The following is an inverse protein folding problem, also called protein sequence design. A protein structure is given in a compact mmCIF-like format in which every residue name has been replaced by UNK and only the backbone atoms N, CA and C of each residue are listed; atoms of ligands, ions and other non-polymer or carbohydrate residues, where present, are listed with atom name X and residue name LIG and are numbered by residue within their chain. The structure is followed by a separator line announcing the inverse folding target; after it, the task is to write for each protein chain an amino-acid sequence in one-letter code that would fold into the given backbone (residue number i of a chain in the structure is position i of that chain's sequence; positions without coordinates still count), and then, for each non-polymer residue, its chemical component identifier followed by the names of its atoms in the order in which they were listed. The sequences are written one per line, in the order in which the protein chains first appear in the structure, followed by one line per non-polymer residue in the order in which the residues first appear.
data_IF_016282318847
#
_entry.id   IF_016282318847
#
_cell.length_a   1.000
_cell.length_b   1.000
_cell.length_c   1.000
_cell.angle_alpha   90.00
_cell.angle_beta   90.00
_cell.angle_gamma   90.00
#
_symmetry.space_group_name_H-M   'P 1'
#
loop_
_entity.id
_entity.type
_entity.pdbx_description
1 polymer ?
#
# COMPACT_ATOMS: atom_id res chain seq x y z
N UNK A 1 -57.20 -7.88 14.93
CA UNK A 1 -57.26 -8.63 15.93
C UNK A 1 -56.22 -9.32 15.73
N UNK A 2 -55.22 -9.51 16.84
CA UNK A 2 -54.15 -10.13 17.31
C UNK A 2 -52.70 -9.56 16.73
N UNK A 3 -51.80 -8.86 17.50
CA UNK A 3 -50.98 -9.50 19.01
C UNK A 3 -49.93 -10.38 18.12
N UNK A 4 -49.02 -9.88 17.51
CA UNK A 4 -47.43 -11.10 17.75
C UNK A 4 -46.32 -9.86 17.77
N UNK A 5 -46.26 -10.49 18.83
CA UNK A 5 -44.68 -10.67 19.56
C UNK A 5 -43.68 -9.77 19.30
N UNK A 6 -42.85 -8.71 20.27
CA UNK A 6 -41.98 -8.28 20.53
C UNK A 6 -40.84 -9.00 20.40
N UNK A 7 -39.75 -8.92 19.29
CA UNK A 7 -38.25 -9.36 19.86
C UNK A 7 -37.18 -8.60 20.30
N UNK A 8 -36.84 -8.59 21.14
CA UNK A 8 -36.12 -8.52 21.86
C UNK A 8 -35.06 -8.85 21.45
N UNK A 9 -34.09 -8.64 20.82
CA UNK A 9 -33.03 -9.19 20.40
C UNK A 9 -31.99 -8.08 20.83
N UNK A 10 -30.76 -9.03 21.94
CA UNK A 10 -29.75 -7.96 22.11
C UNK A 10 -28.63 -7.79 21.59
N UNK A 11 -28.05 -6.87 22.26
CA UNK A 11 -26.99 -6.08 21.50
C UNK A 11 -26.60 -5.22 20.90
N UNK A 12 -27.04 -3.98 21.22
CA UNK A 12 -26.97 -2.92 20.68
C UNK A 12 -25.67 -2.32 21.62
N UNK A 13 -24.49 -3.00 21.55
CA UNK A 13 -22.82 -2.26 22.56
C UNK A 13 -22.27 -2.81 21.42
N UNK A 14 -21.91 -2.24 20.08
CA UNK A 14 -20.55 -1.82 19.68
C UNK A 14 -19.93 -0.45 18.73
N UNK A 15 -20.55 0.80 19.89
CA UNK A 15 -20.12 1.91 19.17
C UNK A 15 -19.82 2.52 20.22
N UNK A 16 -18.80 1.94 20.79
CA UNK A 16 -18.02 2.27 22.53
C UNK A 16 -16.39 2.59 21.85
N UNK A 17 -16.03 1.91 20.74
CA UNK A 17 -14.66 1.65 20.67
C UNK A 17 -13.97 2.83 19.69
N UNK A 18 -14.34 4.02 19.56
CA UNK A 18 -13.94 5.15 19.11
C UNK A 18 -13.69 6.15 19.82
N UNK A 19 -13.98 6.67 20.86
CA UNK A 19 -14.04 7.68 22.17
C UNK A 19 -12.29 7.24 22.62
N UNK A 20 -10.86 7.22 21.71
CA UNK A 20 -9.61 7.00 22.33
C UNK A 20 -8.86 7.27 20.95
N UNK A 21 -9.18 8.75 20.74
CA UNK A 21 -8.01 9.59 20.44
C UNK A 21 -8.06 11.46 20.96
N UNK A 22 -7.83 11.08 22.21
CA UNK A 22 -7.71 12.94 22.93
C UNK A 22 -6.96 12.63 24.14
N UNK A 23 -5.55 11.87 23.79
CA UNK A 23 -4.17 12.29 24.51
C UNK A 23 -4.37 13.70 24.92
N UNK A 24 -4.67 14.40 26.10
CA UNK A 24 -4.02 15.47 26.30
C UNK A 24 -2.52 15.36 26.38
N UNK A 25 -1.93 14.99 26.15
CA UNK A 25 -0.11 14.55 26.11
C UNK A 25 0.32 16.27 26.58
N UNK A 26 0.97 16.60 26.87
CA UNK A 26 1.94 17.60 27.29
C UNK A 26 2.99 17.51 25.93
N UNK A 27 2.97 18.27 25.57
CA UNK A 27 4.49 18.35 24.25
C UNK A 27 5.55 18.42 25.30
N UNK A 28 5.74 16.71 25.11
CA UNK A 28 7.55 15.97 24.93
C UNK A 28 8.31 16.99 24.10
N UNK A 29 9.29 17.70 24.04
CA UNK A 29 9.90 18.31 22.82
C UNK A 29 10.68 17.35 22.61
N UNK A 30 10.53 16.55 21.20
CA UNK A 30 10.46 15.54 20.37
C UNK A 30 11.78 15.25 20.25
N UNK A 31 12.91 14.80 20.83
CA UNK A 31 14.11 14.32 20.84
C UNK A 31 14.09 13.87 19.65
N UNK A 32 14.91 14.68 18.98
CA UNK A 32 15.29 14.45 17.40
C UNK A 32 15.09 12.97 17.42
N UNK A 33 14.44 12.51 16.43
CA UNK A 33 14.84 10.86 15.81
C UNK A 33 15.80 11.12 14.75
N UNK A 34 16.63 10.67 15.06
CA UNK A 34 17.69 10.64 13.62
C UNK A 34 17.14 9.68 13.32
N UNK A 35 16.84 9.67 12.19
CA UNK A 35 16.36 8.77 11.20
C UNK A 35 17.42 8.56 10.69
N UNK A 36 18.57 7.88 10.59
CA UNK A 36 19.63 6.97 10.37
C UNK A 36 18.48 6.16 9.07
N UNK A 37 18.29 6.55 7.90
CA UNK A 37 17.36 5.91 7.26
C UNK A 37 18.86 4.93 6.99
N UNK A 38 18.90 3.55 6.82
CA UNK A 38 19.58 2.44 6.99
C UNK A 38 19.84 2.67 4.69
N UNK A 39 21.00 2.28 4.53
CA UNK A 39 21.73 2.32 3.30
C UNK A 39 20.71 1.48 2.28
N UNK A 40 19.86 1.90 1.32
CA UNK A 40 19.13 0.97 0.68
C UNK A 40 19.99 -0.17 0.14
N UNK A 41 19.21 -1.61 0.22
CA UNK A 41 19.57 -2.53 -0.40
C UNK A 41 19.77 -2.49 -1.48
N UNK A 42 20.19 -3.98 -2.19
CA UNK A 42 20.66 -3.65 -3.29
C UNK A 42 19.40 -3.99 -4.10
N UNK A 43 18.56 -4.67 -3.52
CA UNK A 43 17.10 -4.95 -4.50
C UNK A 43 16.28 -3.12 -4.85
N UNK A 44 16.56 -2.47 -3.24
CA UNK A 44 15.45 -1.53 -3.99
C UNK A 44 16.30 -0.53 -4.62
N UNK A 45 17.56 -0.42 -4.75
CA UNK A 45 18.20 0.26 -5.48
C UNK A 45 18.14 -0.07 -7.14
N UNK A 46 18.34 -1.31 -7.50
CA UNK A 46 17.62 -2.33 -8.85
C UNK A 46 16.37 -1.47 -8.81
N UNK A 47 15.48 -2.08 -7.95
CA UNK A 47 13.54 -1.54 -8.11
C UNK A 47 13.69 0.09 -8.77
N UNK A 48 14.55 0.94 -8.21
CA UNK A 48 14.45 2.32 -8.39
C UNK A 48 15.24 2.63 -9.62
N UNK A 49 16.34 1.86 -10.08
CA UNK A 49 16.61 2.21 -11.63
C UNK A 49 15.59 1.64 -12.75
N UNK A 50 15.01 0.60 -12.11
CA UNK A 50 13.75 0.27 -12.88
C UNK A 50 13.10 1.03 -13.32
N UNK A 51 12.32 1.61 -11.87
CA UNK A 51 11.26 2.79 -12.17
C UNK A 51 11.81 3.90 -12.85
N UNK A 52 13.17 4.66 -12.79
CA UNK A 52 13.12 5.34 -13.89
C UNK A 52 13.48 5.16 -14.89
N UNK A 53 13.67 3.75 -15.28
CA UNK A 53 13.94 3.61 -16.82
C UNK A 53 12.79 3.29 -17.58
N UNK A 54 11.93 3.34 -16.51
CA UNK A 54 10.00 2.96 -16.79
C UNK A 54 9.36 4.62 -16.66
N UNK A 55 9.84 5.38 -16.40
CA UNK A 55 9.73 6.87 -16.79
C UNK A 55 9.64 7.08 -17.87
N UNK A 56 11.28 6.81 -18.39
CA UNK A 56 11.72 7.36 -19.41
C UNK A 56 11.19 6.92 -20.66
N UNK A 57 10.45 5.42 -20.36
CA UNK A 57 9.63 4.69 -21.64
C UNK A 57 8.30 4.86 -21.54
N UNK A 58 8.16 5.97 -20.67
CA UNK A 58 6.22 6.50 -21.23
C UNK A 58 5.53 5.68 -19.72
N UNK A 59 5.69 4.80 -19.07
CA UNK A 59 5.31 4.42 -17.70
C UNK A 59 4.87 5.09 -16.76
N UNK A 60 3.92 6.23 -16.86
CA UNK A 60 4.53 7.25 -15.66
C UNK A 60 2.92 7.38 -14.63
N UNK A 61 2.37 6.17 -15.19
CA UNK A 61 0.86 6.00 -14.23
C UNK A 61 1.83 4.76 -13.09
N UNK A 62 1.11 4.66 -11.82
CA UNK A 62 0.93 3.61 -11.17
C UNK A 62 0.72 2.30 -11.63
N UNK A 63 -0.37 1.95 -12.17
CA UNK A 63 -0.91 1.17 -12.97
C UNK A 63 0.21 0.47 -13.94
N UNK A 64 0.75 0.94 -14.32
CA UNK A 64 1.70 0.94 -15.70
C UNK A 64 2.92 0.17 -14.61
N UNK A 65 3.55 0.72 -13.93
CA UNK A 65 4.98 0.78 -12.98
C UNK A 65 4.45 -0.88 -12.36
N UNK A 66 3.68 -0.70 -11.62
CA UNK A 66 2.94 -2.02 -10.23
C UNK A 66 2.54 -3.44 -11.73
N UNK A 67 2.45 -3.15 -12.84
CA UNK A 67 1.88 -4.15 -13.66
C UNK A 67 3.43 -4.91 -14.57
N UNK A 68 4.17 -3.90 -14.85
CA UNK A 68 5.68 -4.03 -14.80
C UNK A 68 6.26 -5.10 -13.95
N UNK A 69 5.94 -4.83 -12.92
CA UNK A 69 6.76 -5.09 -11.47
C UNK A 69 6.26 -6.58 -11.33
N UNK A 70 4.95 -6.74 -11.06
CA UNK A 70 4.16 -8.28 -11.21
C UNK A 70 4.32 -9.29 -12.50
N UNK A 71 4.62 -8.40 -13.30
CA UNK A 71 4.87 -9.17 -14.96
C UNK A 71 6.33 -9.65 -14.41
N UNK A 72 7.57 -8.53 -13.90
CA UNK A 72 8.52 -9.31 -13.67
C UNK A 72 8.69 -10.65 -12.66
N UNK A 73 7.75 -10.49 -11.40
CA UNK A 73 7.48 -11.20 -10.45
C UNK A 73 6.83 -12.63 -10.64
N UNK A 74 6.34 -12.60 -12.23
CA UNK A 74 5.49 -13.88 -12.59
C UNK A 74 4.35 -13.52 -11.90
N UNK A 75 3.31 -12.80 -10.86
CA UNK A 75 1.98 -12.44 -10.74
C UNK A 75 1.08 -12.25 -11.98
N UNK A 76 1.41 -11.60 -12.43
CA UNK A 76 1.06 -11.50 -14.21
C UNK A 76 1.32 -12.00 -15.06
N UNK A 77 0.75 -12.57 -16.05
CA UNK A 77 1.08 -13.03 -17.10
C UNK A 77 0.15 -12.59 -18.26
N UNK A 78 0.45 -13.07 -19.80
CA UNK A 78 -0.32 -12.75 -20.94
C UNK A 78 -0.19 -11.20 -21.60
N UNK A 79 -0.98 -10.63 -22.15
CA UNK A 79 -1.11 -9.57 -22.99
C UNK A 79 -1.00 -7.80 -21.53
N UNK A 80 -1.28 -7.92 -20.56
CA UNK A 80 -0.58 -7.18 -19.80
C UNK A 80 0.60 -7.17 -19.64
N UNK A 81 1.62 -8.30 -19.72
CA UNK A 81 2.80 -8.15 -20.00
C UNK A 81 3.63 -7.88 -20.89
N UNK A 82 3.24 -7.64 -21.88
CA UNK A 82 3.47 -6.97 -23.40
C UNK A 82 4.69 -6.03 -23.32
N UNK A 83 4.39 -4.90 -22.29
CA UNK A 83 5.39 -3.76 -22.65
C UNK A 83 6.41 -4.40 -21.28
N UNK A 84 6.36 -5.80 -20.64
CA UNK A 84 7.72 -6.25 -20.02
C UNK A 84 8.14 -6.74 -20.57
N UNK A 85 7.48 -7.42 -21.70
CA UNK A 85 8.22 -8.39 -22.94
C UNK A 85 9.06 -7.54 -23.78
N UNK A 86 8.63 -6.50 -24.24
CA UNK A 86 9.31 -5.62 -24.77
C UNK A 86 10.29 -4.81 -24.50
N UNK A 87 10.27 -4.52 -23.30
CA UNK A 87 11.44 -3.66 -21.79
C UNK A 87 11.48 -4.50 -21.16
N UNK A 88 12.18 -5.99 -21.26
CA UNK A 88 13.28 -6.29 -20.11
C UNK A 88 14.05 -5.76 -19.28
N UNK A 89 13.66 -5.78 -17.64
CA UNK A 89 14.51 -5.36 -16.83
C UNK A 89 15.89 -5.98 -17.09
N UNK A 90 17.28 -4.66 -17.27
CA UNK A 90 18.84 -4.59 -17.21
C UNK A 90 19.08 -5.50 -16.34
N UNK A 91 20.26 -6.58 -16.39
CA UNK A 91 21.00 -7.33 -15.66
C UNK A 91 21.63 -6.66 -14.45
#
# INVERSE_FOLDING_TARGET
MARWVVALGAAGVALAALSGCAETGKFVPSSAVVSSVPAPNPEQERNRRIHERLLELGCTTNSCIQTYFACMDGYLTGEACEFYREHPPEP
#
